data_IF_679370617055
#
_entry.id   IF_679370617055
#
_cell.length_a   1.000
_cell.length_b   1.000
_cell.length_c   1.000
_cell.angle_alpha   90.00
_cell.angle_beta   90.00
_cell.angle_gamma   90.00
#
_symmetry.space_group_name_H-M   'P 1'
#
loop_
_entity.id
_entity.type
_entity.pdbx_description
1 polymer ?
#
# COMPACT_ATOMS: atom_id res chain seq x y z
N UNK A 1 10.17 -2.03 -15.44
CA UNK A 1 10.40 -1.77 -14.15
C UNK A 1 10.52 -1.01 -13.61
N UNK A 2 10.63 -0.15 -12.45
CA UNK A 2 10.63 1.79 -12.47
C UNK A 2 9.73 2.30 -13.46
N UNK A 3 8.20 2.27 -13.81
CA UNK A 3 7.30 2.98 -14.14
C UNK A 3 6.12 3.05 -13.75
N UNK A 4 5.89 4.19 -14.23
CA UNK A 4 4.80 5.10 -13.19
C UNK A 4 3.75 4.93 -14.44
N UNK A 5 2.22 4.56 -14.03
CA UNK A 5 1.30 4.16 -14.88
C UNK A 5 -0.08 4.78 -14.46
N UNK A 6 -0.11 6.72 -15.34
CA UNK A 6 -1.36 6.86 -14.95
C UNK A 6 -2.09 6.30 -15.22
N UNK A 7 -3.36 6.13 -14.35
CA UNK A 7 -4.86 6.06 -14.97
C UNK A 7 -5.44 7.01 -14.79
N UNK A 8 -6.56 7.92 -15.80
CA UNK A 8 -6.98 8.93 -15.95
C UNK A 8 -9.02 8.35 -16.11
N UNK A 9 -9.42 9.17 -15.45
CA UNK A 9 -10.88 9.26 -16.01
C UNK A 9 -12.25 9.61 -15.03
N UNK A 10 -13.33 10.08 -15.63
CA UNK A 10 -14.42 10.23 -14.98
C UNK A 10 -14.59 9.69 -13.49
N UNK A 11 -15.29 10.71 -12.49
CA UNK A 11 -15.95 9.99 -11.27
C UNK A 11 -16.74 8.64 -11.39
N UNK A 12 -17.07 7.84 -10.59
CA UNK A 12 -17.35 6.49 -11.34
C UNK A 12 -17.22 5.78 -12.48
N UNK A 13 -16.07 5.82 -13.53
CA UNK A 13 -15.48 5.43 -14.43
C UNK A 13 -15.22 3.86 -14.10
N UNK A 14 -14.68 3.29 -13.16
CA UNK A 14 -14.21 2.26 -12.61
C UNK A 14 -12.85 1.88 -12.40
N UNK A 15 -12.61 3.13 -12.33
CA UNK A 15 -10.72 2.97 -11.68
C UNK A 15 -10.35 2.66 -10.71
N UNK A 16 -10.75 2.37 -9.60
CA UNK A 16 -11.17 1.83 -8.10
C UNK A 16 -11.68 0.46 -8.01
N UNK A 17 -12.39 0.03 -9.07
CA UNK A 17 -13.19 -1.25 -9.00
C UNK A 17 -12.31 -1.80 -9.77
N UNK A 18 -11.29 -0.97 -11.14
CA UNK A 18 -9.90 -2.26 -11.48
C UNK A 18 -9.32 -2.39 -10.56
N UNK A 19 -8.77 -1.38 -10.06
CA UNK A 19 -7.56 -1.55 -8.83
C UNK A 19 -7.69 -2.75 -7.73
N UNK A 20 -8.89 -2.88 -7.64
CA UNK A 20 -9.48 -3.74 -6.50
C UNK A 20 -9.59 -5.32 -7.28
N UNK A 21 -10.16 -5.22 -8.09
CA UNK A 21 -10.11 -6.33 -9.06
C UNK A 21 -8.84 -7.15 -9.49
N UNK A 22 -7.60 -6.44 -9.51
CA UNK A 22 -6.21 -7.03 -9.50
C UNK A 22 -5.68 -7.84 -8.33
N UNK A 23 -6.45 -7.13 -7.09
CA UNK A 23 -6.03 -7.73 -6.06
C UNK A 23 -6.91 -8.47 -5.36
N UNK A 24 -8.41 -8.81 -6.18
CA UNK A 24 -9.65 -9.54 -5.35
C UNK A 24 -9.81 -9.15 -4.40
N UNK A 25 -10.08 -8.24 -4.03
CA UNK A 25 -10.90 -7.53 -2.44
C UNK A 25 -12.05 -7.14 -3.21
N UNK A 26 -12.81 -7.53 -3.70
CA UNK A 26 -14.67 -7.21 -3.35
C UNK A 26 -14.88 -8.39 -2.89
N UNK A 27 -16.09 -8.09 -2.41
CA UNK A 27 -16.70 -9.35 -1.42
C UNK A 27 -16.88 -10.60 -2.71
N UNK A 28 -16.26 -11.86 -2.20
CA UNK A 28 -16.70 -12.73 -3.34
C UNK A 28 -17.93 -13.40 -3.05
N UNK A 29 -18.76 -13.24 -2.28
CA UNK A 29 -20.15 -13.47 -2.19
C UNK A 29 -21.42 -12.99 -3.32
N UNK A 30 -20.68 -11.64 -3.56
CA UNK A 30 -21.59 -10.15 -4.19
C UNK A 30 -21.15 -10.63 -5.60
N UNK A 31 -19.43 -10.69 -5.83
CA UNK A 31 -18.88 -9.98 -7.24
C UNK A 31 -18.50 -11.40 -7.74
N UNK A 32 -19.03 -11.19 -9.31
CA UNK A 32 -18.66 -12.43 -9.95
C UNK A 32 -17.40 -11.49 -11.12
N UNK A 33 -16.14 -12.40 -11.00
CA UNK A 33 -15.19 -12.21 -12.14
C UNK A 33 -15.46 -12.94 -13.70
N UNK A 34 -15.48 -12.39 -14.87
CA UNK A 34 -15.90 -13.10 -16.28
C UNK A 34 -14.54 -12.28 -16.48
N UNK A 35 -13.04 -13.39 -17.41
CA UNK A 35 -12.28 -12.65 -17.65
C UNK A 35 -10.59 -13.47 -17.23
N UNK A 36 -9.53 -12.57 -17.28
CA UNK A 36 -8.38 -12.98 -16.73
C UNK A 36 -7.51 -12.15 -16.15
N UNK A 37 -6.89 -12.19 -15.14
CA UNK A 37 -5.79 -10.88 -14.99
C UNK A 37 -4.11 -11.93 -14.65
N UNK A 38 -3.51 -11.27 -15.80
CA UNK A 38 -2.13 -12.26 -15.80
C UNK A 38 -1.47 -11.58 -14.96
N UNK A 39 -0.35 -11.77 -14.20
CA UNK A 39 0.90 -11.62 -13.76
C UNK A 39 2.16 -11.93 -14.15
N UNK A 40 2.84 -11.44 -14.67
CA UNK A 40 4.11 -11.85 -15.23
C UNK A 40 5.11 -12.36 -14.32
N UNK A 41 5.95 -13.11 -13.97
CA UNK A 41 7.29 -12.97 -12.88
C UNK A 41 8.20 -14.04 -13.30
N UNK A 42 9.01 -13.24 -13.41
CA UNK A 42 10.33 -14.53 -13.90
C UNK A 42 9.88 -15.69 -14.68
N UNK A 43 9.69 -15.29 -15.90
CA UNK A 43 9.68 -16.14 -16.77
C UNK A 43 8.03 -16.83 -16.82
N UNK A 44 7.25 -16.90 -16.07
CA UNK A 44 6.07 -17.62 -15.13
C UNK A 44 4.99 -16.69 -15.42
N UNK A 45 4.17 -17.58 -16.00
CA UNK A 45 2.44 -16.77 -15.87
C UNK A 45 2.02 -17.05 -15.16
N UNK A 46 0.53 -16.39 -14.54
CA UNK A 46 -0.13 -16.71 -13.26
C UNK A 46 -1.47 -15.62 -12.94
N UNK A 47 -2.36 -16.63 -13.32
CA UNK A 47 -3.51 -16.28 -13.21
C UNK A 47 -3.98 -15.85 -11.97
N UNK A 48 -4.28 -14.57 -11.59
CA UNK A 48 -4.86 -13.88 -10.42
C UNK A 48 -6.08 -14.20 -10.05
N UNK A 49 -7.15 -14.42 -11.25
CA UNK A 49 -8.30 -14.66 -10.42
C UNK A 49 -8.43 -16.25 -10.43
N UNK A 50 -7.56 -16.69 -10.85
CA UNK A 50 -7.67 -18.48 -10.14
C UNK A 50 -6.85 -19.17 -9.11
N UNK A 51 -6.24 -17.97 -8.84
CA UNK A 51 -5.36 -17.96 -7.20
C UNK A 51 -6.27 -18.35 -6.23
N UNK A 52 -5.68 -19.66 -5.47
CA UNK A 52 -5.62 -20.18 -4.22
C UNK A 52 -6.21 -18.83 -3.25
N UNK A 53 -6.30 -19.41 -2.10
CA UNK A 53 -6.14 -18.07 -0.91
C UNK A 53 -5.14 -17.99 -0.33
N UNK A 54 -4.47 -19.20 -0.16
CA UNK A 54 -2.97 -19.01 -0.09
C UNK A 54 -1.85 -17.75 -0.71
N UNK A 55 -1.75 -18.99 -2.09
CA UNK A 55 -1.04 -18.07 -3.09
C UNK A 55 -1.36 -16.63 -3.29
N UNK A 56 -2.31 -16.42 -2.74
CA UNK A 56 -3.38 -14.80 -3.04
C UNK A 56 -2.97 -13.85 -1.48
N UNK A 57 -3.01 -14.73 -0.97
CA UNK A 57 -2.37 -13.91 0.91
C UNK A 57 -0.85 -13.53 0.65
N UNK A 58 -0.45 -14.41 -0.37
CA UNK A 58 1.20 -14.02 -0.08
C UNK A 58 1.43 -13.39 -1.27
N UNK A 59 0.56 -12.99 -2.69
CA UNK A 59 1.05 -12.19 -3.40
C UNK A 59 0.56 -10.43 -2.78
N UNK A 60 -0.60 -10.47 -2.04
CA UNK A 60 -1.22 -9.29 -1.63
C UNK A 60 -0.23 -8.84 -0.25
N UNK A 61 -0.19 -7.55 -0.64
CA UNK A 61 0.95 -7.00 0.67
C UNK A 61 2.19 -7.40 0.29
N UNK A 62 2.73 -8.35 -0.10
CA UNK A 62 4.28 -8.91 -0.38
C UNK A 62 4.71 -8.42 -1.96
N UNK A 63 4.15 -8.73 -2.92
CA UNK A 63 4.17 -8.55 -4.39
C UNK A 63 3.57 -7.25 -5.04
N UNK A 64 2.37 -7.74 -4.22
CA UNK A 64 1.43 -6.32 -5.20
C UNK A 64 0.88 -5.49 -3.60
N UNK A 65 0.96 -4.08 -3.54
CA UNK A 65 0.37 -3.80 -2.85
C UNK A 65 -0.14 -2.29 -2.94
N UNK A 66 -1.38 -1.93 -2.00
CA UNK A 66 -2.33 -1.03 -2.35
C UNK A 66 -2.53 0.37 -1.36
N UNK A 67 -2.28 1.26 -2.22
CA UNK A 67 -2.54 2.72 -1.14
C UNK A 67 -4.16 2.71 -1.60
N UNK A 68 -5.10 3.06 -0.35
CA UNK A 68 -6.23 3.36 -0.58
C UNK A 68 -6.65 4.80 -1.08
N UNK A 69 -7.88 5.50 -1.18
CA UNK A 69 -8.59 6.19 -1.33
C UNK A 69 -8.43 7.46 0.38
N UNK A 70 -8.66 6.29 1.16
CA UNK A 70 -9.08 7.08 2.55
C UNK A 70 -8.37 6.33 3.52
N UNK A 71 -7.23 7.52 3.87
CA UNK A 71 -6.09 6.99 4.58
C UNK A 71 -6.94 6.59 6.27
N UNK A 72 -8.03 6.94 6.57
CA UNK A 72 -8.52 7.00 8.26
C UNK A 72 -9.07 5.64 7.79
N UNK A 73 -9.55 5.26 6.97
CA UNK A 73 -10.68 3.83 6.68
C UNK A 73 -9.52 2.77 7.15
N UNK A 74 -7.99 3.08 6.39
CA UNK A 74 -7.25 1.25 6.02
C UNK A 74 -6.52 1.98 7.72
N UNK A 75 -6.04 2.39 8.34
CA UNK A 75 -5.84 2.30 9.50
C UNK A 75 -6.09 2.00 10.63
N UNK A 76 -6.03 0.73 11.39
CA UNK A 76 -6.82 0.59 12.95
C UNK A 76 -6.78 1.57 13.58
N UNK A 77 -7.52 2.14 14.26
CA UNK A 77 -7.42 3.29 15.57
C UNK A 77 -7.12 2.79 16.29
N UNK A 78 -7.02 1.23 16.89
CA UNK A 78 -6.83 0.81 18.03
C UNK A 78 -5.26 0.34 18.03
N UNK A 79 -4.47 0.40 17.50
CA UNK A 79 -3.09 0.11 17.40
C UNK A 79 -2.55 1.21 16.44
N UNK A 80 -1.01 1.27 17.74
CA UNK A 80 -0.23 2.21 16.30
C UNK A 80 0.22 1.90 15.46
N UNK A 81 0.88 3.55 14.92
CA UNK A 81 1.29 3.04 13.08
C UNK A 81 2.20 2.04 13.44
N UNK A 82 3.09 2.18 14.04
CA UNK A 82 4.50 0.93 14.48
C UNK A 82 3.65 0.03 14.11
N UNK A 83 2.71 -0.71 15.01
CA UNK A 83 2.27 -2.32 15.54
C UNK A 83 2.15 -2.39 14.15
N UNK A 84 1.19 -1.69 13.18
CA UNK A 84 0.59 -1.90 11.73
C UNK A 84 1.59 -2.11 10.77
N UNK A 85 2.46 -1.52 10.48
CA UNK A 85 3.71 -1.48 9.98
C UNK A 85 4.44 -2.75 10.49
N UNK A 86 5.18 -3.08 11.08
CA UNK A 86 5.48 -4.08 12.30
C UNK A 86 4.61 -5.75 11.79
N UNK A 87 3.66 -5.23 11.43
CA UNK A 87 2.41 -6.70 11.49
C UNK A 87 2.75 -6.99 10.07
N UNK A 88 2.55 -6.33 9.33
CA UNK A 88 3.05 -6.57 7.71
C UNK A 88 4.25 -7.67 7.67
N UNK A 89 5.56 -6.61 8.31
CA UNK A 89 6.87 -7.11 7.92
C UNK A 89 7.10 -8.33 8.69
N UNK A 90 6.87 -8.48 9.73
CA UNK A 90 6.23 -10.02 10.53
C UNK A 90 5.43 -11.35 10.05
N UNK A 91 4.43 -11.01 9.53
CA UNK A 91 3.61 -11.71 8.75
C UNK A 91 3.78 -12.06 7.05
N UNK A 92 4.78 -11.13 6.19
CA UNK A 92 5.11 -11.75 5.33
C UNK A 92 6.49 -11.70 5.23
N UNK A 93 7.58 -11.27 5.83
CA UNK A 93 8.58 -11.48 6.11
C UNK A 93 9.21 -12.25 6.79
N UNK A 94 8.67 -12.92 7.27
CA UNK A 94 9.26 -13.43 9.08
C UNK A 94 10.29 -12.99 9.82
N UNK A 95 9.87 -11.22 9.88
CA UNK A 95 10.90 -10.52 10.59
C UNK A 95 10.97 -10.88 12.57
N UNK A 96 11.58 -11.02 13.14
CA UNK A 96 11.65 -10.90 14.12
C UNK A 96 11.16 -9.28 14.87
N UNK A 97 10.78 -9.29 16.21
CA UNK A 97 10.23 -7.73 16.67
C UNK A 97 11.45 -6.49 16.74
N UNK A 98 12.37 -7.11 16.81
CA UNK A 98 13.75 -6.03 17.30
C UNK A 98 13.96 -5.26 15.31
N UNK A 99 14.10 -6.65 14.86
CA UNK A 99 14.02 -5.93 12.95
C UNK A 99 13.07 -5.31 12.77
N UNK A 100 11.87 -5.67 12.77
CA UNK A 100 10.36 -5.44 12.20
C UNK A 100 10.65 -3.72 12.69
N UNK A 101 10.78 -3.34 14.14
CA UNK A 101 10.81 -2.49 14.60
C UNK A 101 11.20 -1.05 13.77
N UNK A 102 12.99 -1.58 13.92
CA UNK A 102 13.96 -1.05 12.93
C UNK A 102 13.47 -0.49 11.65
N UNK A 103 13.44 -1.44 10.74
CA UNK A 103 12.72 -1.51 9.77
C UNK A 103 11.17 -0.62 9.93
N UNK A 104 10.69 -0.49 10.83
CA UNK A 104 9.45 0.39 10.38
C UNK A 104 9.93 1.79 10.57
N UNK A 105 10.36 1.88 11.18
CA UNK A 105 11.53 3.42 11.72
C UNK A 105 11.82 4.28 10.31
N UNK A 106 12.95 2.99 9.87
CA UNK A 106 13.05 3.44 8.60
C UNK A 106 12.35 3.66 7.77
N UNK A 107 11.20 2.75 7.43
CA UNK A 107 10.15 3.39 6.58
C UNK A 107 9.58 4.65 6.79
N UNK A 108 8.86 5.02 7.90
CA UNK A 108 8.14 6.19 8.47
C UNK A 108 9.43 7.23 8.20
N UNK A 109 10.48 7.50 8.30
CA UNK A 109 11.34 8.30 8.39
C UNK A 109 11.85 8.73 6.57
N UNK A 110 11.29 7.28 5.47
CA UNK A 110 11.46 7.44 3.88
C UNK A 110 10.26 7.99 3.51
N UNK A 111 9.22 8.14 3.66
CA UNK A 111 8.09 8.82 3.29
C UNK A 111 8.10 10.23 4.66
N UNK A 112 9.16 10.69 5.05
CA UNK A 112 8.97 12.14 5.48
C UNK A 112 8.41 12.27 7.16
N UNK A 113 7.92 10.73 7.65
CA UNK A 113 7.54 11.49 8.93
C UNK A 113 8.84 11.06 10.22
N UNK A 114 9.37 12.62 10.85
CA UNK A 114 10.09 12.37 11.51
C UNK A 114 10.14 12.48 12.84
N UNK A 115 10.43 12.40 14.15
CA UNK A 115 11.19 11.41 13.99
C UNK A 115 10.86 10.29 14.10
N UNK A 116 10.79 8.96 13.10
CA UNK A 116 10.23 7.72 13.01
C UNK A 116 10.11 7.29 14.24
N UNK A 117 11.36 6.85 15.12
CA UNK A 117 11.25 6.25 16.70
C UNK A 117 10.27 6.65 17.39
N UNK A 118 9.76 8.36 17.65
CA UNK A 118 8.58 8.66 18.51
C UNK A 118 7.35 8.35 17.90
N UNK A 119 7.04 8.81 16.31
CA UNK A 119 5.72 8.37 15.56
C UNK A 119 5.48 7.23 15.18
N UNK A 120 6.11 6.35 15.41
CA UNK A 120 5.49 4.81 15.11
C UNK A 120 5.36 4.28 16.76
N UNK A 121 4.91 4.87 17.95
CA UNK A 121 4.13 4.46 19.30
C UNK A 121 3.04 5.50 19.04
N UNK A 122 2.95 6.47 18.24
CA UNK A 122 1.38 6.82 18.09
C UNK A 122 0.45 6.79 17.75
N UNK A 123 -1.04 6.71 18.14
CA UNK A 123 -2.47 6.19 17.14
C UNK A 123 -2.70 6.94 15.96
N UNK A 124 -3.48 6.47 15.12
CA UNK A 124 -3.46 7.08 13.94
C UNK A 124 -4.53 8.65 13.64
N UNK A 125 -4.99 8.80 15.05
CA UNK A 125 -5.59 9.92 15.71
C UNK A 125 -5.11 10.89 16.04
N UNK A 126 -3.76 10.67 16.11
CA UNK A 126 -2.81 12.08 16.78
C UNK A 126 -1.94 11.93 14.98
N UNK A 127 -1.93 11.74 13.87
CA UNK A 127 -1.58 12.40 12.81
C UNK A 127 -2.54 13.45 12.28
N UNK A 128 -1.80 13.99 11.43
CA UNK A 128 -2.27 14.64 10.42
C UNK A 128 -2.95 14.53 9.28
N UNK A 129 -4.18 14.64 8.74
CA UNK A 129 -4.20 13.66 7.16
C UNK A 129 -3.31 13.54 5.96
N UNK A 130 -2.13 14.20 6.08
CA UNK A 130 -0.79 14.10 4.91
C UNK A 130 -0.19 13.12 5.33
N UNK A 131 -0.21 13.06 7.03
CA UNK A 131 1.10 11.62 7.77
C UNK A 131 0.28 10.48 7.94
N UNK A 132 -1.11 10.70 7.90
CA UNK A 132 -1.53 9.23 7.78
C UNK A 132 -1.45 8.77 6.41
N UNK A 133 -1.84 9.50 5.41
CA UNK A 133 -1.05 9.17 4.13
C UNK A 133 0.27 8.69 3.48
N UNK A 134 1.21 9.48 4.24
CA UNK A 134 2.10 8.96 4.44
C UNK A 134 2.70 7.37 4.83
N UNK A 135 1.92 7.37 6.22
CA UNK A 135 2.50 6.17 7.39
C UNK A 135 1.48 5.10 6.29
N UNK A 136 0.24 5.33 5.07
CA UNK A 136 -0.32 4.42 4.67
C UNK A 136 0.54 3.59 3.39
N UNK A 137 1.36 4.66 2.75
CA UNK A 137 2.29 4.91 1.91
C UNK A 137 3.50 3.92 2.36
N UNK A 138 4.14 4.20 3.87
CA UNK A 138 5.41 3.21 4.22
C UNK A 138 4.61 2.09 4.78
N UNK A 139 3.41 1.58 5.21
CA UNK A 139 2.86 0.33 4.92
C UNK A 139 2.86 -0.24 4.28
N UNK A 140 1.99 0.24 2.96
CA UNK A 140 2.02 -0.85 1.64
C UNK A 140 3.80 -1.23 0.89
N UNK A 141 4.46 -0.04 1.25
CA UNK A 141 5.79 -0.23 0.89
C UNK A 141 6.41 -1.44 1.86
N UNK A 142 6.15 -1.89 3.09
CA UNK A 142 6.73 -2.76 4.33
C UNK A 142 7.25 -3.75 3.71
N UNK A 143 7.03 -4.72 2.53
CA UNK A 143 7.63 -5.75 1.93
C UNK A 143 8.20 -5.24 0.83
N UNK A 144 8.51 -4.24 0.14
CA UNK A 144 9.05 -3.88 -1.18
C UNK A 144 8.41 -4.38 -2.03
N UNK A 145 6.78 -4.34 -2.59
CA UNK A 145 6.27 -4.49 -3.01
C UNK A 145 6.90 -4.13 -4.83
N UNK A 146 6.70 -5.19 -5.89
CA UNK A 146 7.35 -5.22 -7.35
C UNK A 146 6.22 -4.15 -7.86
N UNK A 147 4.85 -3.82 -7.69
CA UNK A 147 3.54 -2.89 -8.12
C UNK A 147 2.99 -2.40 -6.71
N UNK A 148 2.74 -1.24 -6.80
CA UNK A 148 2.41 -0.23 -5.65
C UNK A 148 0.85 0.15 -6.95
N UNK A 149 -0.27 0.04 -6.73
CA UNK A 149 -1.40 0.51 -6.76
C UNK A 149 -2.07 1.65 -5.94
N UNK A 150 -1.95 3.02 -6.15
CA UNK A 150 -2.19 4.04 -5.51
C UNK A 150 -3.40 4.42 -6.52
N UNK A 151 -4.61 4.28 -5.34
CA UNK A 151 -5.44 4.60 -5.71
C UNK A 151 -6.15 5.84 -5.15
N UNK A 152 -6.33 7.16 -6.19
CA UNK A 152 -6.87 8.29 -5.64
C UNK A 152 -5.95 8.63 -4.35
N UNK A 153 -4.60 8.45 -4.44
CA UNK A 153 -3.77 8.70 -2.88
C UNK A 153 -3.79 9.92 -2.69
N UNK A 154 -4.65 11.13 -3.16
CA UNK A 154 -4.33 12.36 -2.99
C UNK A 154 -5.93 13.05 -2.90
N UNK A 155 -6.89 12.76 -2.96
CA UNK A 155 -8.32 13.13 -3.29
C UNK A 155 -8.59 13.73 -1.68
N UNK A 156 -8.17 13.13 -0.37
CA UNK A 156 -8.65 14.06 0.20
C UNK A 156 -7.95 14.92 1.24
N UNK A 157 -6.77 15.49 0.30
CA UNK A 157 -5.73 16.40 0.99
C UNK A 157 -5.96 17.71 0.46
N UNK A 158 -5.58 18.85 1.26
CA UNK A 158 -5.29 20.08 -0.03
C UNK A 158 -4.23 20.02 -0.81
N UNK A 159 -4.25 20.96 -2.08
CA UNK A 159 -3.17 21.23 -3.65
C UNK A 159 -1.49 21.06 -2.96
N UNK A 160 -1.41 21.77 -1.91
CA UNK A 160 0.34 21.89 -1.46
C UNK A 160 0.01 20.36 -1.10
N UNK A 161 -0.18 19.48 0.24
CA UNK A 161 -0.20 18.30 0.25
C UNK A 161 -0.27 17.22 -0.60
N UNK A 162 -1.24 17.16 -1.57
CA UNK A 162 -1.26 16.45 -2.84
C UNK A 162 -0.15 16.46 -3.79
N UNK A 163 0.58 17.81 -3.87
CA UNK A 163 1.97 18.02 -4.80
C UNK A 163 3.21 17.17 -4.24
N UNK A 164 2.77 16.77 -2.40
CA UNK A 164 3.88 16.57 -1.93
C UNK A 164 3.87 14.74 -1.69
N UNK A 165 2.79 14.17 -2.05
CA UNK A 165 2.36 12.97 -2.11
C UNK A 165 2.91 12.73 -3.46
N UNK A 166 2.90 13.13 -4.98
CA UNK A 166 2.96 12.92 -6.08
C UNK A 166 5.04 12.81 -5.66
N UNK A 167 5.19 13.94 -5.33
CA UNK A 167 6.50 13.86 -5.41
C UNK A 167 7.14 12.86 -5.00
N UNK A 168 6.68 12.30 -3.61
CA UNK A 168 7.07 11.42 -2.29
C UNK A 168 7.21 9.90 -3.24
N UNK A 169 5.85 9.62 -4.18
CA UNK A 169 5.72 8.87 -4.60
C UNK A 169 6.41 8.75 -5.85
N UNK A 170 7.05 9.27 -6.76
CA UNK A 170 8.14 9.40 -7.12
C UNK A 170 9.59 9.29 -7.29
N UNK A 171 9.77 10.10 -6.21
CA UNK A 171 11.01 9.32 -5.46
C UNK A 171 11.29 8.69 -4.83
N UNK A 172 10.33 7.62 -4.57
CA UNK A 172 10.37 6.08 -3.90
C UNK A 172 10.41 5.32 -5.14
N UNK A 173 9.48 5.61 -6.11
CA UNK A 173 10.24 4.77 -7.40
C UNK A 173 11.47 5.23 -8.16
N UNK A 174 11.89 6.24 -7.84
CA UNK A 174 13.82 6.15 -8.17
C UNK A 174 14.38 5.44 -7.33
N UNK A 175 14.07 5.45 -5.68
CA UNK A 175 15.08 4.86 -5.16
C UNK A 175 14.59 3.18 -4.79
N UNK A 176 13.60 2.82 -5.34
CA UNK A 176 13.31 1.08 -5.13
C UNK A 176 13.19 0.89 -6.51
N UNK A 177 13.31 1.18 -7.78
CA UNK A 177 12.94 0.56 -8.77
C UNK A 177 11.60 0.34 -9.32
#
# INVERSE_FOLDING_TARGET
EGEILGVVGESGCGKTMTAKSILRLHDEKRTFYRGDIHLYRDGREENILTMDKKRLGTLRGREIAMVFQDPMTTLNPLLTVGEQIMESLRYHLHMDKEAAKKRAVELLEMVGIHPGDKRMRQYPFEFSGGMLQRASIAMALACNPRLLIADEPTTALDVTMQAQILDLLQDLQKKLG
#
